data_IF_286125896764
#
_entry.id   IF_286125896764
#
_cell.length_a   1.000
_cell.length_b   1.000
_cell.length_c   1.000
_cell.angle_alpha   90.00
_cell.angle_beta   90.00
_cell.angle_gamma   90.00
#
_symmetry.space_group_name_H-M   'P 1'
#
loop_
_entity.id
_entity.type
_entity.pdbx_description
1 polymer ?
#
# COMPACT_ATOMS: atom_id res chain seq x y z
N UNK A 1 27.87 -50.52 16.09
CA UNK A 1 26.47 -50.57 15.64
C UNK A 1 25.47 -49.64 16.60
N UNK A 2 26.37 -49.43 17.71
CA UNK A 2 25.31 -48.40 18.61
C UNK A 2 25.30 -46.83 18.23
N UNK A 3 26.09 -46.34 17.83
CA UNK A 3 26.06 -45.11 16.95
C UNK A 3 24.96 -44.52 16.43
N UNK A 4 24.50 -45.61 15.30
CA UNK A 4 23.41 -45.73 14.11
C UNK A 4 22.38 -45.82 15.40
N UNK A 5 22.00 -46.81 16.02
CA UNK A 5 20.81 -46.59 16.94
C UNK A 5 20.59 -45.72 17.82
N UNK A 6 21.87 -44.96 18.48
CA UNK A 6 21.53 -43.58 19.30
C UNK A 6 21.14 -42.56 18.38
N UNK A 7 21.54 -42.59 17.19
CA UNK A 7 21.41 -40.73 16.33
C UNK A 7 19.95 -41.05 15.56
N UNK A 8 19.41 -42.82 15.53
CA UNK A 8 18.44 -42.77 14.48
C UNK A 8 16.82 -41.73 14.73
N UNK A 9 16.43 -41.85 16.03
CA UNK A 9 15.31 -40.54 16.29
C UNK A 9 15.94 -39.55 15.77
N UNK A 10 17.27 -39.06 15.96
CA UNK A 10 17.38 -37.51 15.18
C UNK A 10 17.57 -37.24 13.79
N UNK A 11 17.71 -38.28 13.13
CA UNK A 11 17.98 -38.43 11.52
C UNK A 11 16.85 -38.27 11.57
N UNK A 12 15.73 -39.21 12.59
CA UNK A 12 14.18 -39.33 11.61
C UNK A 12 13.89 -38.08 11.95
N UNK A 13 13.56 -37.34 13.15
CA UNK A 13 13.02 -35.58 13.52
C UNK A 13 13.64 -34.87 12.46
N UNK A 14 14.95 -34.75 11.98
CA UNK A 14 15.28 -33.89 11.14
C UNK A 14 14.93 -34.17 9.65
N UNK A 15 14.26 -35.77 9.08
CA UNK A 15 13.62 -35.87 7.93
C UNK A 15 12.61 -35.65 8.14
N UNK A 16 11.80 -35.26 9.15
CA UNK A 16 10.37 -35.09 8.87
C UNK A 16 10.28 -33.50 9.37
N UNK A 17 11.14 -33.15 10.20
CA UNK A 17 11.28 -31.46 9.79
C UNK A 17 11.25 -30.87 8.51
N UNK A 18 12.48 -31.57 7.72
CA UNK A 18 13.14 -31.01 6.36
C UNK A 18 11.89 -31.38 5.22
N UNK A 19 11.35 -32.34 5.79
CA UNK A 19 10.08 -32.76 4.66
C UNK A 19 8.64 -31.96 4.72
N UNK A 20 7.89 -31.48 6.03
CA UNK A 20 7.60 -30.78 6.68
C UNK A 20 7.65 -29.60 5.95
N UNK A 21 9.20 -28.67 6.17
CA UNK A 21 9.83 -27.46 5.44
C UNK A 21 9.25 -27.54 4.15
N UNK A 22 9.81 -28.27 3.49
CA UNK A 22 9.98 -28.67 1.82
C UNK A 22 8.23 -28.70 1.37
N UNK A 23 7.89 -29.68 1.92
CA UNK A 23 6.34 -29.60 1.54
C UNK A 23 5.34 -28.20 1.68
N UNK A 24 5.76 -27.43 3.10
CA UNK A 24 5.30 -26.17 3.14
C UNK A 24 5.73 -25.42 2.14
N UNK A 25 7.26 -25.19 1.46
CA UNK A 25 7.73 -24.38 0.76
C UNK A 25 7.02 -24.68 -0.78
N UNK A 26 7.09 -25.74 -1.51
CA UNK A 26 6.13 -26.28 -2.38
C UNK A 26 4.58 -26.03 -2.54
N UNK A 27 4.08 -25.81 -1.41
CA UNK A 27 2.21 -25.35 -1.17
C UNK A 27 2.48 -24.11 -1.32
N UNK A 28 3.34 -23.23 -0.95
CA UNK A 28 3.50 -21.99 -0.71
C UNK A 28 4.20 -21.32 -2.72
N UNK A 29 4.79 -22.09 -3.20
CA UNK A 29 5.28 -21.51 -4.46
C UNK A 29 4.09 -21.61 -5.35
N UNK A 30 3.15 -22.58 -4.91
CA UNK A 30 2.30 -23.10 -5.86
C UNK A 30 1.11 -21.98 -5.58
N UNK A 31 0.43 -21.50 -4.11
CA UNK A 31 -0.55 -20.41 -3.99
C UNK A 31 0.21 -19.13 -4.21
N UNK A 32 1.81 -18.69 -4.30
CA UNK A 32 2.33 -17.75 -5.08
C UNK A 32 2.28 -17.56 -6.65
N UNK A 33 2.38 -18.49 -7.19
CA UNK A 33 2.20 -19.09 -8.77
C UNK A 33 0.60 -18.49 -8.88
N UNK A 34 -0.08 -18.89 -8.34
CA UNK A 34 -2.05 -18.74 -8.55
C UNK A 34 -2.41 -17.26 -8.08
N UNK A 35 -1.27 -16.30 -6.95
CA UNK A 35 -1.25 -15.34 -7.03
C UNK A 35 -0.88 -14.51 -8.10
N UNK A 36 0.24 -14.77 -8.85
CA UNK A 36 1.16 -14.10 -9.60
C UNK A 36 -0.46 -13.78 -10.97
N UNK A 37 -0.75 -15.31 -11.48
CA UNK A 37 -1.27 -15.23 -12.67
C UNK A 37 -2.94 -14.41 -12.35
N UNK A 38 -3.45 -14.58 -11.20
CA UNK A 38 -4.54 -14.00 -10.41
C UNK A 38 -4.09 -12.33 -10.80
N UNK A 39 -2.96 -11.78 -10.44
CA UNK A 39 -2.88 -10.48 -10.60
C UNK A 39 -2.62 -9.98 -11.85
N UNK A 40 -1.74 -11.10 -12.70
CA UNK A 40 -1.02 -10.81 -13.85
C UNK A 40 -2.56 -10.20 -14.83
N UNK A 41 -3.17 -11.29 -14.51
CA UNK A 41 -5.27 -11.23 -15.59
C UNK A 41 -5.52 -10.36 -15.03
N UNK A 42 -5.48 -9.80 -13.68
CA UNK A 42 -6.40 -8.73 -13.49
C UNK A 42 -5.74 -7.17 -14.08
N UNK A 43 -4.15 -7.35 -14.13
CA UNK A 43 -4.20 -5.75 -14.64
C UNK A 43 -4.13 -5.92 -16.49
N UNK A 44 -3.40 -7.34 -16.80
CA UNK A 44 -3.56 -7.64 -18.49
C UNK A 44 -5.54 -7.08 -18.50
N UNK A 45 -5.96 -7.97 -17.91
CA UNK A 45 -7.84 -7.27 -18.33
C UNK A 45 -8.05 -6.24 -17.93
N UNK A 46 -7.64 -5.02 -16.99
CA UNK A 46 -8.12 -3.62 -17.21
C UNK A 46 -7.49 -2.67 -18.53
N UNK A 47 -5.76 -3.07 -18.70
CA UNK A 47 -5.11 -2.23 -19.49
C UNK A 47 -5.60 -2.42 -21.01
N UNK A 48 -6.43 -4.19 -21.34
CA UNK A 48 -6.66 -4.36 -22.58
C UNK A 48 -8.40 -3.72 -22.56
N UNK A 49 -8.79 -2.64 -21.21
CA UNK A 49 -10.05 -2.21 -21.59
C UNK A 49 -10.04 -0.79 -21.31
N UNK A 50 -8.82 -0.25 -21.41
CA UNK A 50 -8.44 0.76 -21.13
C UNK A 50 -8.95 2.15 -21.96
N UNK A 51 -9.29 1.70 -23.17
CA UNK A 51 -10.40 2.32 -24.45
C UNK A 51 -11.95 2.60 -23.85
N UNK A 52 -12.07 1.32 -22.99
CA UNK A 52 -13.46 1.52 -22.96
C UNK A 52 -14.51 2.64 -21.57
N UNK A 53 -13.13 2.74 -20.69
CA UNK A 53 -13.06 3.67 -19.87
C UNK A 53 -13.73 5.09 -20.27
N UNK A 54 -14.91 5.81 -19.42
CA UNK A 54 -14.83 7.37 -20.01
C UNK A 54 -13.32 8.42 -20.10
N UNK A 55 -13.88 9.23 -21.26
CA UNK A 55 -12.73 10.02 -21.44
C UNK A 55 -12.47 11.00 -20.02
N UNK A 56 -11.52 12.02 -20.47
CA UNK A 56 -11.66 13.08 -19.93
C UNK A 56 -12.63 13.95 -19.39
N UNK A 57 -13.45 14.59 -20.70
CA UNK A 57 -14.69 15.34 -20.95
C UNK A 57 -15.87 14.58 -20.56
N UNK A 58 -16.14 13.63 -20.52
CA UNK A 58 -16.97 13.04 -19.71
C UNK A 58 -16.84 12.93 -18.39
N UNK A 59 -15.76 12.36 -17.77
CA UNK A 59 -15.65 12.39 -16.13
C UNK A 59 -15.71 14.08 -15.81
N UNK A 60 -15.31 15.29 -16.65
CA UNK A 60 -15.65 16.69 -16.30
C UNK A 60 -16.90 16.80 -15.60
N UNK A 61 -17.86 16.17 -16.41
CA UNK A 61 -19.18 16.66 -16.81
C UNK A 61 -20.25 15.73 -15.52
N UNK A 62 -19.48 14.51 -15.38
CA UNK A 62 -20.20 13.44 -14.54
C UNK A 62 -20.00 14.12 -13.02
N UNK A 63 -21.06 14.26 -12.33
CA UNK A 63 -21.56 15.22 -10.89
C UNK A 63 -20.48 13.85 -9.83
N UNK A 64 -21.14 12.79 -10.15
CA UNK A 64 -20.85 11.95 -9.35
C UNK A 64 -19.15 11.25 -9.41
N UNK A 65 -18.20 11.72 -10.38
CA UNK A 65 -16.82 12.00 -10.63
C UNK A 65 -16.23 12.03 -9.35
N UNK A 66 -15.31 11.07 -8.47
CA UNK A 66 -14.69 11.80 -7.21
C UNK A 66 -13.77 12.46 -7.57
N UNK A 67 -13.51 13.49 -6.36
CA UNK A 67 -12.17 14.36 -6.87
C UNK A 67 -10.90 13.40 -6.04
N UNK A 68 -10.02 13.83 -6.62
CA UNK A 68 -8.74 13.32 -5.97
C UNK A 68 -7.73 14.22 -5.04
N UNK A 69 -7.55 14.44 -3.75
CA UNK A 69 -6.02 14.92 -3.21
C UNK A 69 -4.91 14.16 -3.17
N UNK A 70 -3.81 14.17 -4.03
CA UNK A 70 -2.85 13.21 -4.28
C UNK A 70 -1.97 13.78 -3.96
N UNK A 71 -1.59 12.87 -2.31
CA UNK A 71 -0.21 13.53 -1.58
C UNK A 71 1.06 12.91 -2.11
N UNK A 72 1.98 14.08 -1.80
CA UNK A 72 3.26 13.24 -1.99
C UNK A 72 4.32 13.48 -1.09
N UNK A 73 4.64 13.21 -0.23
CA UNK A 73 5.13 13.58 1.12
C UNK A 73 7.05 13.04 0.76
N UNK A 74 7.14 14.74 0.91
CA UNK A 74 8.53 14.61 0.59
C UNK A 74 9.58 15.19 1.31
N UNK A 75 10.67 14.75 1.61
CA UNK A 75 11.81 15.17 2.32
C UNK A 75 13.18 15.08 1.96
N UNK A 76 14.44 16.17 1.70
CA UNK A 76 15.38 15.85 0.59
C UNK A 76 15.31 15.17 -0.49
N UNK A 77 14.22 15.35 -0.97
CA UNK A 77 14.34 14.93 -2.93
C UNK A 77 14.03 15.36 -4.11
N UNK A 78 15.59 14.97 -4.50
CA UNK A 78 16.42 15.96 -5.86
C UNK A 78 15.36 15.81 -7.21
N UNK A 79 14.50 14.32 -6.84
CA UNK A 79 13.98 13.64 -7.86
C UNK A 79 12.62 14.01 -8.80
N UNK A 80 11.98 14.68 -7.64
CA UNK A 80 10.42 14.71 -7.20
C UNK A 80 10.09 15.46 -8.54
N UNK A 81 10.45 16.08 -9.49
CA UNK A 81 9.96 16.31 -10.88
C UNK A 81 9.26 15.33 -11.82
N UNK A 82 10.30 14.37 -11.72
CA UNK A 82 9.18 13.21 -12.16
C UNK A 82 8.22 12.38 -11.83
N UNK A 83 8.51 12.59 -10.60
CA UNK A 83 6.80 11.83 -9.82
C UNK A 83 5.76 13.04 -10.37
N UNK A 84 6.30 14.16 -10.12
CA UNK A 84 5.20 15.57 -10.34
C UNK A 84 4.73 15.23 -12.16
N UNK A 85 5.77 15.30 -12.71
CA UNK A 85 5.50 15.02 -13.99
C UNK A 85 4.73 14.06 -14.46
N UNK A 86 4.59 12.58 -13.86
CA UNK A 86 3.38 11.54 -14.04
C UNK A 86 2.19 11.63 -13.36
N UNK A 87 2.04 12.54 -12.67
CA UNK A 87 0.86 12.82 -11.72
C UNK A 87 -0.10 13.89 -12.34
N UNK A 88 0.61 14.92 -12.99
CA UNK A 88 0.00 16.06 -13.55
C UNK A 88 -0.15 15.75 -15.43
N UNK A 89 0.30 14.47 -15.48
CA UNK A 89 -0.07 14.07 -16.96
C UNK A 89 -1.13 13.37 -16.67
N UNK A 90 -1.65 12.96 -15.28
CA UNK A 90 -3.24 12.21 -15.57
C UNK A 90 -4.17 12.09 -16.60
N UNK A 91 -4.58 11.17 -16.86
CA UNK A 91 -5.44 11.59 -18.06
C UNK A 91 -6.71 11.32 -17.46
N UNK A 92 -6.81 12.84 -16.20
CA UNK A 92 -8.15 13.16 -15.57
C UNK A 92 -8.63 14.12 -15.42
N UNK A 93 -9.53 14.75 -15.37
CA UNK A 93 -10.22 16.20 -15.24
C UNK A 93 -9.16 16.90 -14.32
N UNK A 94 -8.54 18.15 -15.01
CA UNK A 94 -8.15 19.03 -13.76
C UNK A 94 -8.22 19.42 -13.24
N UNK A 95 -9.51 20.14 -13.05
CA UNK A 95 -10.39 20.42 -11.84
C UNK A 95 -10.61 19.49 -10.61
N UNK A 96 -10.76 18.26 -11.25
CA UNK A 96 -11.01 17.15 -9.75
C UNK A 96 -9.62 16.43 -9.45
N UNK A 97 -8.89 17.28 -9.81
CA UNK A 97 -7.26 16.48 -9.15
C UNK A 97 -6.39 17.74 -8.88
N UNK A 98 -6.10 17.19 -7.28
CA UNK A 98 -4.83 18.23 -6.84
C UNK A 98 -4.21 17.79 -6.28
N UNK A 99 -2.78 17.88 -6.97
CA UNK A 99 -1.44 17.55 -6.31
C UNK A 99 -0.91 18.10 -5.34
N UNK A 100 -0.63 17.71 -3.82
CA UNK A 100 -0.18 17.91 -2.45
C UNK A 100 1.38 17.83 -2.68
N UNK A 101 2.31 18.23 -2.26
CA UNK A 101 3.57 18.01 -2.39
C UNK A 101 3.65 18.59 -0.52
N UNK A 102 3.44 17.34 0.33
CA UNK A 102 4.05 17.95 1.98
C UNK A 102 5.39 17.97 2.07
N UNK A 103 5.55 18.86 2.60
CA UNK A 103 7.65 19.35 2.53
C UNK A 103 7.28 19.53 4.37
N UNK A 104 8.57 19.50 4.76
CA UNK A 104 9.42 19.94 5.99
C UNK A 104 10.26 21.05 6.32
N UNK A 105 9.56 21.53 7.09
CA UNK A 105 10.65 23.15 7.54
C UNK A 105 11.83 22.91 7.75
N UNK A 106 12.15 21.74 8.05
CA UNK A 106 13.18 20.91 8.60
C UNK A 106 14.22 21.32 7.47
N UNK A 107 14.04 21.29 6.11
CA UNK A 107 15.11 21.50 5.03
C UNK A 107 15.41 22.69 5.15
N UNK A 108 14.67 23.69 5.38
CA UNK A 108 15.01 25.25 5.79
C UNK A 108 16.20 25.47 6.89
N UNK A 109 15.99 24.77 7.52
CA UNK A 109 16.58 25.22 9.15
C UNK A 109 18.34 24.19 9.03
N UNK A 110 18.02 22.74 7.71
CA UNK A 110 19.15 21.87 7.93
C UNK A 110 19.55 21.36 6.27
N UNK A 111 20.30 22.26 5.69
CA UNK A 111 20.44 21.96 4.08
C UNK A 111 21.03 20.67 3.80
N UNK A 112 21.03 19.63 2.91
CA UNK A 112 21.34 18.70 2.89
C UNK A 112 22.48 18.55 2.07
N UNK A 113 24.19 17.68 2.47
CA UNK A 113 25.00 18.10 1.65
C UNK A 113 24.53 17.99 0.05
N UNK A 114 23.76 17.33 -0.17
CA UNK A 114 23.47 16.80 -1.65
C UNK A 114 22.61 17.42 -2.50
N UNK A 115 21.79 18.18 -1.83
CA UNK A 115 21.13 19.46 -2.91
C UNK A 115 21.63 21.13 -2.32
N UNK A 116 21.39 21.72 -3.42
CA UNK A 116 21.92 23.02 -3.48
C UNK A 116 20.50 24.07 -3.08
N UNK A 117 19.40 23.50 -3.22
CA UNK A 117 17.83 23.84 -2.38
C UNK A 117 17.34 22.87 -1.89
N UNK A 118 15.99 23.55 -1.23
CA UNK A 118 14.72 22.61 -0.40
C UNK A 118 14.34 22.11 -1.53
N UNK A 119 13.12 20.51 -1.38
CA UNK A 119 12.59 20.01 -1.71
C UNK A 119 11.41 21.15 -2.14
N UNK A 120 11.04 21.78 -1.35
CA UNK A 120 10.00 23.03 -1.66
C UNK A 120 10.39 24.08 -2.58
N UNK A 121 11.35 24.44 -2.43
CA UNK A 121 11.82 25.18 -3.18
C UNK A 121 11.86 25.01 -5.00
N UNK A 122 12.51 23.52 -5.53
CA UNK A 122 12.49 22.64 -5.91
C UNK A 122 11.02 22.54 -6.72
N UNK A 123 10.37 22.20 -6.28
CA UNK A 123 8.61 21.83 -6.48
C UNK A 123 8.05 23.72 -7.45
N UNK A 124 8.85 24.44 -6.19
CA UNK A 124 8.25 25.59 -6.83
C UNK A 124 8.74 26.30 -8.17
N UNK A 125 9.97 25.96 -8.30
CA UNK A 125 10.41 25.74 -9.96
C UNK A 125 9.91 25.27 -10.79
N UNK A 126 10.28 23.99 -10.46
CA UNK A 126 8.92 23.07 -11.38
C UNK A 126 7.88 23.37 -11.33
N UNK A 127 7.10 23.68 -10.62
CA UNK A 127 5.41 24.99 -11.20
C UNK A 127 5.49 26.00 -12.13
N UNK A 128 6.76 26.73 -11.79
CA UNK A 128 6.81 28.29 -12.82
C UNK A 128 6.87 28.22 -14.15
N UNK A 129 7.25 26.26 -14.37
CA UNK A 129 7.76 26.17 -15.61
C UNK A 129 6.50 25.08 -16.61
N UNK A 130 5.47 25.43 -15.33
CA UNK A 130 4.38 24.52 -16.14
C UNK A 130 3.15 25.29 -16.45
N UNK A 131 2.14 25.26 -17.74
CA UNK A 131 1.00 25.72 -18.11
C UNK A 131 0.33 26.29 -16.81
N UNK A 132 -0.41 27.01 -17.18
CA UNK A 132 -1.49 27.87 -15.48
C UNK A 132 -2.32 27.08 -15.83
N UNK A 133 -2.92 26.11 -15.66
CA UNK A 133 -3.93 25.18 -15.31
C UNK A 133 -3.29 23.98 -14.52
N UNK A 134 -2.37 23.40 -15.24
CA UNK A 134 -1.30 22.80 -13.67
C UNK A 134 -0.72 23.36 -12.66
N UNK A 135 -0.39 24.47 -12.78
CA UNK A 135 -0.16 24.99 -12.09
C UNK A 135 -0.79 25.34 -10.72
N UNK A 136 -2.65 25.52 -10.77
CA UNK A 136 -3.05 25.05 -10.15
C UNK A 136 -3.57 23.71 -9.87
N UNK A 137 -3.12 22.84 -10.14
CA UNK A 137 -3.28 21.50 -9.71
C UNK A 137 -2.29 21.38 -8.83
N UNK A 138 -1.16 22.26 -8.64
CA UNK A 138 0.35 21.96 -7.98
C UNK A 138 0.38 23.07 -6.83
N UNK A 139 0.36 22.29 -5.56
CA UNK A 139 0.06 23.13 -4.47
C UNK A 139 1.49 22.20 -3.17
N UNK A 140 1.82 23.26 -2.98
CA UNK A 140 3.23 22.86 -1.80
C UNK A 140 2.86 23.37 -0.63
N UNK A 141 2.62 21.77 0.83
CA UNK A 141 2.29 22.69 2.19
C UNK A 141 3.74 22.27 2.66
N UNK A 142 3.69 23.18 3.61
CA UNK A 142 5.44 23.00 4.66
C UNK A 142 4.33 22.51 5.87
N UNK A 143 4.66 21.19 6.38
CA UNK A 143 5.05 20.90 7.91
C UNK A 143 5.75 21.21 9.08
N UNK A 144 5.54 21.68 10.14
CA UNK A 144 6.17 22.39 11.12
C UNK A 144 7.23 20.94 11.34
N UNK A 145 8.62 22.15 11.99
CA UNK A 145 9.95 20.96 11.87
C UNK A 145 9.58 20.08 13.46
N UNK A 146 8.36 20.04 13.78
CA UNK A 146 8.23 19.16 15.22
C UNK A 146 7.35 18.32 14.47
N UNK A 147 6.69 18.22 13.71
CA UNK A 147 6.04 17.33 12.95
C UNK A 147 6.94 16.24 12.60
N UNK A 148 6.69 14.74 13.62
CA UNK A 148 7.42 13.30 12.97
C UNK A 148 7.53 12.84 11.88
N UNK A 149 7.22 11.80 11.86
CA UNK A 149 7.23 10.65 10.57
C UNK A 149 6.20 11.18 9.19
N UNK A 150 5.98 10.42 8.32
CA UNK A 150 5.75 10.66 6.85
C UNK A 150 3.76 10.74 7.46
N UNK A 151 3.27 9.75 8.17
CA UNK A 151 1.62 10.03 8.31
C UNK A 151 1.74 11.41 8.88
N UNK A 152 2.71 12.38 9.76
CA UNK A 152 2.34 13.60 10.19
C UNK A 152 2.33 15.01 9.22
N UNK A 153 3.55 14.47 8.38
CA UNK A 153 3.18 15.46 6.92
C UNK A 153 1.89 14.64 6.25
N UNK A 154 1.40 13.97 5.91
CA UNK A 154 0.28 13.49 5.55
C UNK A 154 -1.16 13.81 6.16
N UNK A 155 -1.13 14.04 7.55
CA UNK A 155 -1.93 14.53 8.51
C UNK A 155 -1.96 16.18 8.11
N UNK A 156 -0.94 16.69 8.03
CA UNK A 156 -0.83 18.26 7.85
C UNK A 156 -1.14 18.41 6.79
N UNK A 157 -1.19 18.15 5.70
CA UNK A 157 -1.84 18.29 4.05
C UNK A 157 -2.75 18.31 4.09
N UNK A 158 -3.87 17.79 5.05
CA UNK A 158 -5.49 17.37 5.09
C UNK A 158 -6.07 18.01 6.28
N UNK A 159 -5.11 18.99 6.62
CA UNK A 159 -6.08 19.79 7.59
C UNK A 159 -6.98 20.52 6.66
N UNK A 160 -7.97 21.15 8.16
CA UNK A 160 -9.59 21.44 7.47
C UNK A 160 -9.25 23.11 6.81
N UNK A 161 -8.20 23.77 6.90
CA UNK A 161 -7.50 25.22 5.94
C UNK A 161 -6.76 24.88 4.79
N UNK A 162 -6.25 23.64 4.41
CA UNK A 162 -5.45 22.93 3.40
C UNK A 162 -6.89 22.20 2.29
N UNK A 163 -7.73 21.69 2.68
CA UNK A 163 -8.88 20.98 2.15
C UNK A 163 -9.97 21.83 2.01
N UNK A 164 -10.29 23.07 2.49
CA UNK A 164 -10.59 24.20 2.14
C UNK A 164 -10.20 24.91 1.33
N UNK A 165 -8.91 25.07 1.27
CA UNK A 165 -8.23 25.79 -0.11
C UNK A 165 -8.34 25.48 -1.57
N UNK A 166 -8.24 24.00 -1.24
CA UNK A 166 -8.46 22.93 -3.02
C UNK A 166 -9.38 22.98 -3.29
N UNK A 167 -10.45 22.34 -2.48
CA UNK A 167 -11.71 21.44 -2.67
C UNK A 167 -12.70 23.07 -2.67
N UNK A 168 -12.66 23.67 -2.25
CA UNK A 168 -13.60 25.04 -2.05
C UNK A 168 -14.33 24.39 -0.76
N UNK A 169 -15.68 25.64 -0.49
CA UNK A 169 -16.60 25.27 0.66
C UNK A 169 -17.16 23.97 1.11
N UNK A 170 -17.95 23.45 0.12
CA UNK A 170 -18.57 22.25 -0.15
C UNK A 170 -18.36 21.11 -0.46
N UNK A 171 -17.35 20.08 -0.30
CA UNK A 171 -17.32 19.03 -1.09
C UNK A 171 -17.62 17.87 -0.16
N UNK A 172 -18.47 16.89 -0.30
CA UNK A 172 -19.27 15.67 -0.01
C UNK A 172 -17.37 14.70 0.38
N UNK A 173 -16.89 14.45 1.54
CA UNK A 173 -15.98 14.36 2.00
C UNK A 173 -16.01 12.44 1.06
N UNK A 174 -17.21 12.05 1.03
CA UNK A 174 -17.73 10.80 0.53
C UNK A 174 -17.31 10.39 -0.93
N UNK A 175 -17.02 11.97 -1.47
CA UNK A 175 -16.57 11.39 -3.16
C UNK A 175 -15.13 12.68 -3.03
N UNK A 176 -14.49 12.67 -2.04
CA UNK A 176 -13.11 12.96 -2.36
C UNK A 176 -11.99 11.38 -1.89
N UNK A 177 -11.12 11.13 -2.75
CA UNK A 177 -10.12 10.19 -2.34
C UNK A 177 -8.86 10.77 -1.95
N UNK A 178 -8.37 10.42 -1.65
CA UNK A 178 -6.74 10.67 -0.95
C UNK A 178 -5.96 9.57 -1.88
N UNK A 179 -5.21 10.08 -2.11
CA UNK A 179 -4.12 9.35 -2.76
C UNK A 179 -2.61 9.42 -2.19
N UNK A 180 -2.43 8.42 -2.04
CA UNK A 180 -0.84 8.74 -1.92
C UNK A 180 0.57 8.13 -2.24
N UNK A 181 1.29 8.93 -3.04
CA UNK A 181 2.73 8.20 -3.69
C UNK A 181 3.99 9.06 -2.98
N UNK A 182 4.82 7.93 -2.86
CA UNK A 182 6.13 8.39 -3.22
C UNK A 182 6.71 9.58 -3.80
N UNK A 183 7.97 10.19 -3.47
CA UNK A 183 7.94 11.57 -4.14
C UNK A 183 9.47 10.69 -5.33
N UNK A 184 9.42 9.41 -5.44
CA UNK A 184 10.48 8.64 -6.22
C UNK A 184 9.74 7.88 -7.07
N UNK A 185 8.32 8.02 -7.14
CA UNK A 185 6.85 7.28 -7.70
C UNK A 185 6.88 7.60 -9.13
N UNK A 186 6.33 6.71 -10.08
CA UNK A 186 5.85 7.32 -11.30
C UNK A 186 4.48 6.18 -11.59
N UNK A 187 3.63 6.61 -10.97
CA UNK A 187 2.07 6.28 -11.06
C UNK A 187 1.64 6.44 -12.90
N UNK A 188 1.19 5.09 -13.15
CA UNK A 188 0.10 5.34 -14.59
C UNK A 188 -0.75 6.90 -14.70
N UNK A 189 -0.43 7.17 -15.52
CA UNK A 189 -1.41 8.15 -16.06
C UNK A 189 -3.29 7.98 -16.08
N UNK A 190 -3.41 6.49 -16.10
CA UNK A 190 -4.89 5.99 -16.05
C UNK A 190 -5.30 5.71 -14.75
N UNK A 191 -4.71 6.19 -13.62
CA UNK A 191 -4.78 5.64 -12.66
C UNK A 191 -5.75 6.65 -11.72
N UNK A 192 -6.70 7.30 -12.05
CA UNK A 192 -7.29 8.26 -11.50
C UNK A 192 -8.61 8.13 -12.29
N UNK A 193 -8.28 8.25 -13.77
CA UNK A 193 -9.47 7.68 -14.35
C UNK A 193 -9.47 6.53 -14.44
N UNK A 194 -9.00 4.53 -14.28
CA UNK A 194 -9.61 3.64 -13.89
C UNK A 194 -9.90 3.81 -12.24
N UNK A 195 -10.11 4.50 -11.41
CA UNK A 195 -10.59 4.22 -10.21
C UNK A 195 -11.86 5.38 -10.42
N UNK A 196 -11.79 6.34 -11.06
CA UNK A 196 -13.28 7.45 -11.36
C UNK A 196 -14.53 6.07 -12.01
N UNK A 197 -14.09 5.60 -12.90
CA UNK A 197 -14.73 4.80 -13.82
C UNK A 197 -15.18 3.45 -12.86
N UNK A 198 -14.50 2.54 -12.27
CA UNK A 198 -15.10 1.97 -10.85
C UNK A 198 -15.68 2.11 -9.59
N UNK A 199 -16.01 3.73 -9.32
CA UNK A 199 -16.63 4.28 -8.26
C UNK A 199 -18.38 4.63 -9.74
N UNK A 200 -17.81 5.42 -10.58
CA UNK A 200 -19.52 5.24 -11.20
C UNK A 200 -20.13 4.38 -11.69
N UNK A 201 -19.38 2.70 -11.74
CA UNK A 201 -20.16 1.65 -12.44
C UNK A 201 -20.77 1.04 -10.45
N UNK A 202 -20.28 2.06 -9.83
CA UNK A 202 -21.25 1.35 -8.81
C UNK A 202 -19.88 0.35 -7.84
N UNK A 203 -19.42 0.04 -8.61
CA UNK A 203 -18.42 -0.72 -7.78
C UNK A 203 -17.07 -0.24 -6.60
N UNK A 204 -17.15 1.30 -6.52
CA UNK A 204 -16.51 2.21 -5.82
C UNK A 204 -16.23 0.86 -4.40
N UNK A 205 -14.53 1.41 -3.75
CA UNK A 205 -14.86 0.72 -2.53
C UNK A 205 -14.15 1.81 -1.77
N UNK A 206 -14.05 2.19 -0.80
CA UNK A 206 -13.68 2.60 0.26
C UNK A 206 -12.09 3.18 0.59
N UNK A 207 -11.30 2.30 0.42
CA UNK A 207 -10.07 2.24 0.02
C UNK A 207 -9.59 1.23 -1.46
N UNK A 208 -7.91 1.61 -1.79
CA UNK A 208 -7.47 1.17 -2.83
C UNK A 208 -6.18 1.06 -2.54
N UNK A 209 -5.33 0.07 -3.21
CA UNK A 209 -3.95 -0.30 -3.01
C UNK A 209 -3.60 -0.39 -4.22
N UNK A 210 -3.17 0.11 -5.66
CA UNK A 210 -2.63 -0.38 -6.70
C UNK A 210 -1.56 -1.23 -6.29
N UNK A 211 -1.22 -1.65 -7.74
CA UNK A 211 0.15 -2.73 -8.17
C UNK A 211 1.27 -1.53 -8.33
N UNK A 212 2.53 -2.05 -7.53
CA UNK A 212 3.52 -1.01 -7.59
C UNK A 212 5.05 -2.10 -7.95
N UNK A 213 6.01 -1.88 -8.47
CA UNK A 213 6.74 -2.43 -9.39
C UNK A 213 8.26 -1.43 -8.91
N UNK A 214 8.76 -2.29 -8.07
CA UNK A 214 10.65 -1.56 -7.93
C UNK A 214 11.59 -1.62 -8.91
N UNK A 215 10.93 -1.24 -10.09
CA UNK A 215 11.91 -0.85 -11.55
C UNK A 215 11.73 0.28 -12.25
N UNK A 216 11.62 1.52 -11.60
CA UNK A 216 11.97 2.88 -11.98
C UNK A 216 13.24 2.88 -11.99
N UNK A 217 14.17 2.73 -11.24
CA UNK A 217 15.98 3.22 -11.20
C UNK A 217 16.98 1.57 -11.72
N UNK A 218 15.66 0.57 -11.99
CA UNK A 218 16.52 -0.80 -12.85
C UNK A 218 17.66 -0.72 -12.62
N UNK A 219 17.62 0.37 -14.10
CA UNK A 219 18.97 -0.07 -15.40
C UNK A 219 20.09 0.72 -13.95
N UNK A 220 19.83 1.02 -13.04
CA UNK A 220 21.22 1.83 -12.16
C UNK A 220 21.49 0.96 -11.35
N UNK A 221 20.59 0.35 -11.23
CA UNK A 221 20.73 -0.89 -9.57
C UNK A 221 22.30 -1.88 -10.34
N UNK A 222 23.58 -2.26 -8.70
CA UNK A 222 23.83 -3.27 -9.26
C UNK A 222 23.35 -4.62 -9.25
N UNK A 223 24.16 -5.86 -9.84
CA UNK A 223 23.30 -7.17 -9.64
C UNK A 223 22.39 -7.72 -8.57
N UNK A 224 23.05 -7.05 -7.33
CA UNK A 224 22.13 -7.41 -5.76
C UNK A 224 21.11 -6.58 -5.70
N UNK A 225 21.13 -5.42 -6.35
CA UNK A 225 19.89 -4.78 -6.27
C UNK A 225 19.11 -4.84 -7.08
N UNK A 226 19.28 -5.22 -8.77
CA UNK A 226 18.48 -5.69 -9.99
C UNK A 226 17.56 -7.15 -9.10
N UNK A 227 18.63 -8.10 -8.61
CA UNK A 227 17.59 -9.37 -7.54
C UNK A 227 16.51 -8.78 -6.70
N UNK A 228 17.29 -8.02 -5.81
CA UNK A 228 16.34 -7.83 -4.91
C UNK A 228 15.10 -6.53 -5.26
N UNK A 229 14.97 -5.90 -6.46
CA UNK A 229 13.70 -5.53 -7.55
C UNK A 229 12.93 -6.13 -8.37
N UNK A 230 13.81 -7.20 -8.22
CA UNK A 230 12.94 -8.08 -9.21
C UNK A 230 12.00 -9.15 -7.98
N UNK A 231 12.60 -9.10 -6.84
CA UNK A 231 11.88 -10.32 -5.51
C UNK A 231 10.88 -9.26 -5.18
N UNK A 232 11.11 -7.88 -4.74
CA UNK A 232 10.17 -7.12 -4.33
C UNK A 232 9.48 -6.90 -5.57
N UNK A 233 9.22 -6.70 -6.39
CA UNK A 233 8.30 -6.50 -7.11
C UNK A 233 7.44 -7.86 -7.25
N UNK A 234 8.00 -9.13 -7.66
CA UNK A 234 7.22 -10.20 -7.33
C UNK A 234 6.53 -10.37 -6.00
N UNK A 235 6.96 -9.97 -4.97
CA UNK A 235 5.87 -10.49 -3.61
C UNK A 235 4.88 -9.22 -3.69
N UNK A 236 4.68 -7.94 -4.13
CA UNK A 236 3.88 -7.12 -4.38
C UNK A 236 2.77 -8.00 -5.20
N UNK A 237 3.13 -8.63 -6.52
CA UNK A 237 2.20 -8.98 -7.43
C UNK A 237 1.82 -10.47 -6.71
N UNK A 238 2.67 -11.16 -6.40
CA UNK A 238 1.94 -12.64 -6.15
C UNK A 238 1.76 -12.92 -4.69
N UNK A 239 1.57 -11.84 -3.93
CA UNK A 239 1.15 -12.08 -2.44
C UNK A 239 0.21 -10.60 -1.75
N UNK A 240 0.63 -9.63 -2.33
CA UNK A 240 -0.21 -8.51 -1.74
C UNK A 240 -1.32 -8.18 -3.01
N UNK A 241 -1.35 -7.84 -3.90
CA UNK A 241 -2.75 -7.72 -4.67
C UNK A 241 -3.22 -8.68 -4.55
N UNK A 242 -2.68 -10.14 -5.22
CA UNK A 242 -3.81 -11.24 -4.83
C UNK A 242 -4.46 -11.38 -3.76
N UNK A 243 -4.11 -11.04 -2.75
CA UNK A 243 -4.68 -11.54 -1.75
C UNK A 243 -5.93 -10.28 -1.48
N UNK A 244 -5.61 -8.72 -1.72
CA UNK A 244 -7.01 -7.97 -1.90
C UNK A 244 -7.78 -8.72 -2.51
N UNK A 245 -7.21 -8.88 -3.91
CA UNK A 245 -8.48 -9.43 -5.39
C UNK A 245 -8.84 -10.86 -4.99
N UNK A 246 -8.65 -11.62 -3.94
CA UNK A 246 -8.89 -13.12 -3.22
C UNK A 246 -9.66 -12.85 -2.15
N UNK A 247 -9.71 -11.81 -1.11
CA UNK A 247 -10.38 -11.10 -0.20
C UNK A 247 -11.97 -10.85 -0.49
N UNK A 248 -11.91 -9.51 -1.46
CA UNK A 248 -13.09 -9.38 -2.38
C UNK A 248 -13.96 -10.31 -2.65
N UNK A 249 -13.25 -11.27 -3.08
CA UNK A 249 -14.18 -12.57 -3.80
C UNK A 249 -14.71 -13.37 -2.47
N UNK A 250 -13.95 -14.01 -1.51
CA UNK A 250 -13.98 -14.51 -0.38
C UNK A 250 -15.39 -14.14 0.46
N UNK A 251 -15.50 -12.96 0.63
CA UNK A 251 -16.51 -11.92 1.38
C UNK A 251 -17.52 -12.08 0.70
N UNK A 252 -17.98 -11.58 -0.94
CA UNK A 252 -18.91 -11.73 -1.67
C UNK A 252 -19.09 -13.17 -1.37
N UNK A 253 -18.28 -14.08 -1.88
CA UNK A 253 -18.87 -15.57 -1.67
C UNK A 253 -19.54 -15.93 -0.27
N UNK A 254 -19.00 -15.31 0.70
CA UNK A 254 -19.81 -15.69 2.47
C UNK A 254 -21.27 -14.73 2.17
N UNK A 255 -21.32 -13.17 1.48
CA UNK A 255 -22.39 -12.43 1.48
C UNK A 255 -23.52 -13.59 0.72
N UNK A 256 -22.99 -13.87 -0.32
CA UNK A 256 -23.87 -14.68 -1.31
C UNK A 256 -24.68 -16.22 -0.12
N UNK A 257 -23.24 -16.26 0.33
CA UNK A 257 -24.00 -18.21 1.52
C UNK A 257 -25.29 -17.11 2.26
N UNK A 258 -24.46 -16.33 3.04
CA UNK A 258 -25.48 -15.42 3.92
C UNK A 258 -26.72 -15.11 3.42
N UNK A 259 -27.07 -14.77 2.36
CA UNK A 259 -28.55 -14.07 1.80
C UNK A 259 -28.85 -15.59 1.34
N UNK A 260 -28.06 -16.62 0.97
CA UNK A 260 -29.06 -17.91 0.74
C UNK A 260 -29.48 -18.77 1.98
N UNK A 261 -28.19 -18.23 2.54
CA UNK A 261 -28.53 -19.64 3.96
C UNK A 261 -28.46 -18.85 5.69
N UNK A 262 -29.20 -17.84 6.06
CA UNK A 262 -28.70 -17.02 7.01
C UNK A 262 -28.10 -17.77 8.08
N UNK A 263 -29.09 -18.96 8.82
CA UNK A 263 -28.97 -19.51 9.87
C UNK A 263 -27.26 -20.46 9.65
N UNK A 264 -26.78 -20.87 8.71
CA UNK A 264 -25.78 -21.67 8.48
C UNK A 264 -24.34 -20.35 8.61
N UNK A 265 -24.59 -19.49 7.74
CA UNK A 265 -23.78 -18.70 7.65
C UNK A 265 -23.51 -17.68 9.02
N UNK A 266 -24.06 -17.91 9.61
CA UNK A 266 -24.01 -17.35 11.04
C UNK A 266 -23.41 -18.33 11.73
N UNK A 267 -23.55 -19.69 11.47
CA UNK A 267 -23.04 -20.63 12.83
C UNK A 267 -21.28 -20.57 12.14
N UNK A 268 -21.27 -20.57 10.89
CA UNK A 268 -19.89 -20.94 10.31
C UNK A 268 -18.99 -19.67 10.03
N UNK A 269 -19.77 -18.19 10.95
CA UNK A 269 -19.05 -16.95 10.36
C UNK A 269 -17.62 -16.53 11.55
N UNK A 270 -18.12 -17.55 12.50
CA UNK A 270 -16.46 -17.31 13.39
C UNK A 270 -15.23 -18.28 12.82
N UNK A 271 -15.60 -19.01 11.87
CA UNK A 271 -14.79 -19.56 11.30
C UNK A 271 -13.83 -18.99 10.06
N UNK A 272 -15.07 -18.22 9.32
CA UNK A 272 -14.57 -18.04 8.50
C UNK A 272 -13.79 -16.62 8.72
N UNK A 273 -14.05 -16.11 9.82
CA UNK A 273 -13.27 -14.74 10.00
C UNK A 273 -12.02 -15.09 10.25
N UNK A 274 -12.08 -16.00 11.52
CA UNK A 274 -10.49 -17.00 11.69
C UNK A 274 -9.95 -17.18 10.64
N UNK A 275 -10.45 -18.24 10.02
CA UNK A 275 -9.62 -19.19 8.52
C UNK A 275 -9.46 -18.23 7.87
N UNK A 276 -10.94 -17.95 7.15
CA UNK A 276 -10.28 -17.25 5.62
C UNK A 276 -10.77 -15.73 5.24
N UNK A 277 -10.48 -15.02 5.88
CA UNK A 277 -10.70 -13.66 6.15
C UNK A 277 -9.06 -13.52 6.37
N UNK A 278 -8.83 -12.57 5.44
CA UNK A 278 -7.40 -11.73 5.19
C UNK A 278 -7.00 -10.60 6.06
N UNK A 279 -5.96 -9.51 6.68
CA UNK A 279 -5.74 -8.81 7.03
C UNK A 279 -5.64 -7.96 5.65
N UNK A 280 -6.30 -6.67 5.72
CA UNK A 280 -5.77 -5.79 4.60
C UNK A 280 -4.58 -4.85 4.57
N UNK A 281 -3.81 -4.72 3.78
CA UNK A 281 -2.27 -4.39 3.23
C UNK A 281 -2.64 -2.76 2.72
N UNK A 282 -2.23 -2.01 3.45
CA UNK A 282 -1.40 -0.79 2.33
C UNK A 282 0.48 -0.95 2.50
N UNK A 283 0.48 -0.51 1.62
CA UNK A 283 2.19 -0.62 1.15
C UNK A 283 2.66 1.37 1.06
N UNK A 284 1.89 1.44 1.79
CA UNK A 284 2.62 3.54 1.28
C UNK A 284 2.62 4.00 1.31
N UNK A 285 2.36 3.90 -0.47
CA UNK A 285 1.95 4.62 -1.61
C UNK A 285 1.61 3.61 -2.56
N UNK A 286 0.92 4.28 -3.61
CA UNK A 286 -0.01 3.95 -4.68
C UNK A 286 -1.22 3.16 -4.23
N UNK A 287 -2.11 4.14 -2.84
CA UNK A 287 -2.79 4.08 -2.16
C UNK A 287 -3.77 4.80 -2.52
N UNK A 288 -5.33 4.83 -2.30
CA UNK A 288 -5.97 5.43 -2.18
C UNK A 288 -7.34 5.33 -0.84
N UNK A 289 -7.55 6.66 -0.45
CA UNK A 289 -8.46 6.35 0.84
C UNK A 289 -10.04 7.65 0.78
N UNK A 290 -10.75 6.98 0.88
CA UNK A 290 -12.14 7.99 0.75
C UNK A 290 -11.68 8.80 1.81
N UNK A 291 -11.84 9.73 2.13
CA UNK A 291 -11.62 10.93 2.80
C UNK A 291 -12.47 11.07 3.70
N UNK A 292 -14.02 10.89 3.75
CA UNK A 292 -14.92 10.55 5.06
C UNK A 292 -14.53 8.94 5.78
N UNK A 293 -13.88 8.37 5.63
CA UNK A 293 -13.54 7.08 5.85
C UNK A 293 -12.16 7.35 6.37
N UNK A 294 -11.24 8.34 6.06
CA UNK A 294 -9.74 9.08 6.66
C UNK A 294 -9.91 9.18 7.85
N UNK A 295 -10.92 10.52 7.72
CA UNK A 295 -11.52 11.21 9.04
C UNK A 295 -12.22 10.08 10.05
N UNK A 296 -12.99 9.55 9.69
CA UNK A 296 -13.35 8.19 10.48
C UNK A 296 -12.46 7.73 11.43
N UNK A 297 -11.05 7.03 10.77
CA UNK A 297 -9.91 6.51 11.38
C UNK A 297 -9.42 7.82 12.24
N UNK A 298 -9.67 8.94 12.26
CA UNK A 298 -8.50 9.80 12.39
C UNK A 298 -7.38 10.52 11.99
N UNK A 299 -7.27 10.18 10.79
CA UNK A 299 -6.16 10.33 10.04
C UNK A 299 -5.38 9.52 9.40
N UNK A 300 -4.40 9.63 9.25
CA UNK A 300 -3.44 8.74 8.61
C UNK A 300 -2.51 8.37 10.11
N UNK A 301 -2.62 6.71 10.57
CA UNK A 301 -2.21 6.14 11.62
C UNK A 301 -0.51 7.06 12.35
N UNK A 302 -0.28 7.66 13.04
CA UNK A 302 1.31 8.44 13.39
C UNK A 302 1.71 7.35 14.80
N UNK A 303 1.18 6.39 14.91
CA UNK A 303 1.67 5.36 16.05
C UNK A 303 2.61 4.45 15.68
N UNK A 304 4.16 4.40 15.57
CA UNK A 304 4.43 3.13 14.79
C UNK A 304 5.30 3.49 14.01
N UNK A 305 6.48 2.64 13.28
CA UNK A 305 7.43 3.37 11.80
C UNK A 305 6.96 3.36 10.68
N UNK A 306 5.64 2.84 10.77
CA UNK A 306 4.79 2.12 9.34
C UNK A 306 3.45 2.78 9.54
N UNK A 307 3.20 3.36 8.85
CA UNK A 307 2.06 4.20 8.94
C UNK A 307 0.65 3.26 8.04
N UNK A 308 1.51 2.59 7.16
CA UNK A 308 0.79 1.61 5.64
C UNK A 308 -0.01 0.93 6.18
N UNK A 309 1.16 -0.16 7.19
CA UNK A 309 0.45 -1.57 7.47
C UNK A 309 -0.34 -0.92 8.82
N UNK A 310 -0.49 -0.23 9.60
CA UNK A 310 -1.12 0.12 10.78
C UNK A 310 -2.54 0.67 10.19
N UNK A 311 -2.32 1.75 9.01
CA UNK A 311 -3.62 2.00 8.36
C UNK A 311 -4.60 0.69 8.07
N UNK A 312 -3.88 -0.21 7.58
CA UNK A 312 -4.55 -1.53 6.54
C UNK A 312 -5.47 -2.20 7.54
N UNK A 313 -4.73 -2.27 9.05
CA UNK A 313 -4.97 -3.21 9.71
C UNK A 313 -6.43 -2.12 10.80
N UNK A 314 -6.01 -0.77 10.52
CA UNK A 314 -7.43 -0.20 10.93
C UNK A 314 -8.49 -0.13 10.06
N UNK A 315 -8.58 -0.47 8.64
CA UNK A 315 -9.67 -0.54 7.70
C UNK A 315 -10.03 -1.67 8.22
N UNK A 316 -9.33 -2.94 7.93
CA UNK A 316 -9.49 -4.26 8.55
C UNK A 316 -10.66 -4.48 9.78
N UNK A 317 -9.94 -3.74 10.70
CA UNK A 317 -10.90 -4.16 12.21
C UNK A 317 -11.93 -3.44 12.06
N UNK A 318 -12.58 -2.36 11.50
CA UNK A 318 -13.45 -1.72 10.94
C UNK A 318 -14.55 -2.29 9.93
N UNK A 319 -13.90 -3.24 9.35
CA UNK A 319 -14.82 -4.44 8.38
C UNK A 319 -14.31 -3.82 6.84
N UNK A 320 -13.91 -2.87 6.72
CA UNK A 320 -13.78 -2.17 5.60
C UNK A 320 -12.61 -2.74 4.36
N UNK A 321 -13.04 -3.10 3.40
CA UNK A 321 -12.32 -4.11 2.71
C UNK A 321 -11.78 -2.76 1.56
N UNK A 322 -10.86 -2.74 1.00
CA UNK A 322 -9.53 -2.85 -0.06
C UNK A 322 -10.28 -3.04 -1.21
N UNK A 323 -10.33 -2.48 -2.12
CA UNK A 323 -10.10 -3.27 -3.78
C UNK A 323 -8.25 -3.02 -3.67
N UNK A 324 -8.32 -3.78 -5.01
CA UNK A 324 -7.31 -3.65 -5.92
C UNK A 324 -7.06 -2.75 -6.77
N UNK A 325 -6.27 -1.69 -7.27
CA UNK A 325 -6.26 -1.15 -8.36
C UNK A 325 -5.20 -1.58 -9.21
N UNK A 326 -5.53 -2.08 -10.38
CA UNK A 326 -4.99 -2.50 -11.61
C UNK A 326 -3.65 -1.98 -12.17
N UNK A 327 -3.87 -0.19 -11.98
CA UNK A 327 -3.02 0.74 -12.72
C UNK A 327 -1.72 0.41 -12.01
N UNK A 328 -0.89 -0.09 -12.68
CA UNK A 328 0.82 0.21 -12.31
C UNK A 328 1.47 1.21 -11.64
N UNK A 329 1.98 1.36 -10.51
CA UNK A 329 2.85 2.36 -10.27
C UNK A 329 4.71 1.69 -10.77
N UNK A 330 5.62 2.62 -10.76
CA UNK A 330 7.35 2.21 -10.99
C UNK A 330 7.57 2.89 -9.60
N UNK A 331 8.42 2.36 -8.54
CA UNK A 331 8.89 2.90 -7.44
C UNK A 331 10.79 2.77 -7.39
N UNK A 332 11.77 3.69 -7.09
CA UNK A 332 12.74 3.45 -7.12
C UNK A 332 13.11 2.36 -6.21
N UNK A 333 13.93 1.71 -5.96
CA UNK A 333 14.67 0.99 -4.91
C UNK A 333 16.00 1.38 -4.47
N UNK A 334 16.31 1.48 -3.20
CA UNK A 334 17.54 1.90 -2.58
C UNK A 334 18.63 1.54 -3.20
N UNK A 335 19.42 2.00 -3.60
CA UNK A 335 20.73 2.06 -4.87
C UNK A 335 22.12 1.26 -3.68
N UNK A 336 21.70 1.31 -2.96
CA UNK A 336 23.17 0.80 -2.10
C UNK A 336 22.59 -0.43 -0.84
N UNK A 337 23.25 -1.14 -0.79
CA UNK A 337 22.65 -2.51 0.53
C UNK A 337 22.47 -2.08 1.61
N UNK A 338 23.38 -0.83 1.95
CA UNK A 338 23.29 -0.25 3.24
C UNK A 338 21.85 0.54 3.52
N UNK A 339 21.82 1.40 2.46
CA UNK A 339 20.44 1.85 2.34
C UNK A 339 18.91 0.64 2.39
N UNK A 340 19.61 -0.23 1.88
CA UNK A 340 18.51 -1.44 1.59
C UNK A 340 18.04 -1.48 3.25
N UNK A 341 19.29 -2.00 4.14
CA UNK A 341 19.33 -2.56 5.13
C UNK A 341 18.79 -1.86 6.09
N UNK A 342 18.86 -0.25 5.95
CA UNK A 342 18.34 0.87 7.13
C UNK A 342 16.67 0.42 6.45
N UNK A 343 16.13 0.23 5.47
CA UNK A 343 14.84 0.30 4.95
C UNK A 343 14.24 -0.82 5.32
N UNK A 344 14.39 -1.69 5.48
CA UNK A 344 14.36 -3.15 5.83
C UNK A 344 13.71 -3.09 7.50
N UNK A 345 15.55 -2.74 7.83
CA UNK A 345 15.44 -2.50 9.63
C UNK A 345 13.97 -1.61 10.09
N UNK A 346 13.34 -0.95 9.33
CA UNK A 346 12.39 0.32 9.84
C UNK A 346 11.31 -0.17 9.30
N UNK A 347 11.43 -1.41 8.24
CA UNK A 347 9.77 -2.22 8.32
C UNK A 347 9.83 -3.02 9.28
N UNK A 348 10.61 -3.82 9.72
CA UNK A 348 10.91 -4.76 10.69
C UNK A 348 10.79 -3.87 12.21
N UNK A 349 10.93 -2.67 12.29
CA UNK A 349 10.36 -2.03 13.30
C UNK A 349 8.73 -2.08 13.18
N UNK A 350 8.59 -1.52 12.50
CA UNK A 350 6.67 -1.09 12.20
C UNK A 350 6.06 -2.72 12.33
N UNK A 351 6.44 -3.75 12.09
CA UNK A 351 6.08 -5.28 12.60
C UNK A 351 5.88 -5.26 13.56
N UNK A 352 7.25 -5.03 14.62
CA UNK A 352 6.91 -4.92 16.13
C UNK A 352 6.10 -3.77 16.62
N UNK A 353 6.13 -2.42 16.29
CA UNK A 353 4.76 -2.11 16.54
C UNK A 353 3.57 -1.93 16.32
N UNK A 354 3.40 -2.53 14.97
CA UNK A 354 2.25 -3.21 14.60
C UNK A 354 1.34 -3.93 15.48
N UNK A 355 2.13 -4.88 16.75
CA UNK A 355 1.15 -5.69 17.75
C UNK A 355 0.84 -4.99 18.62
N UNK A 356 1.43 -3.94 19.27
CA UNK A 356 0.41 -3.16 20.00
C UNK A 356 -0.45 -2.28 19.75
N UNK A 357 -0.59 -2.11 18.16
CA UNK A 357 -1.95 -1.59 17.50
C UNK A 357 -3.10 -2.77 17.83
N UNK A 358 -2.57 -3.60 16.99
CA UNK A 358 -3.46 -5.04 17.24
C UNK A 358 -3.82 -5.67 18.30
N UNK A 359 -3.21 -5.48 19.02
CA UNK A 359 -3.08 -6.11 20.53
C UNK A 359 -4.31 -4.72 21.11
N UNK A 360 -4.60 -3.39 21.03
CA UNK A 360 -5.71 -2.75 21.54
C UNK A 360 -6.73 -2.75 20.42
N UNK A 361 -6.89 -3.13 19.40
CA UNK A 361 -7.66 -3.31 18.62
C UNK A 361 -8.75 -4.67 18.86
N UNK A 362 -7.73 -5.89 19.10
CA UNK A 362 -8.44 -6.80 19.81
C UNK A 362 -8.98 -6.28 21.04
N UNK A 363 -8.39 -5.56 22.09
CA UNK A 363 -8.95 -5.43 23.58
C UNK A 363 -10.17 -4.53 23.15
N UNK A 364 -10.06 -3.58 22.12
CA UNK A 364 -11.17 -2.49 22.03
C UNK A 364 -12.44 -3.49 21.11
N UNK A 365 -12.32 -4.17 20.51
CA UNK A 365 -13.77 -5.05 19.68
C UNK A 365 -12.44 -6.36 19.69
N UNK A 366 -13.13 -7.34 20.59
CA UNK A 366 -12.58 -8.79 20.85
C UNK A 366 -13.38 -9.73 19.81
N UNK A 367 -14.05 -9.14 18.51
CA UNK A 367 -13.88 -10.06 17.04
C UNK A 367 -12.89 -11.18 17.07
N UNK A 368 -13.40 -12.62 16.29
CA UNK A 368 -12.59 -13.49 15.88
C UNK A 368 -11.69 -13.03 14.38
N UNK A 369 -12.41 -11.67 13.73
CA UNK A 369 -10.95 -11.47 13.13
C UNK A 369 -10.23 -10.65 13.58
N UNK A 370 -10.19 -9.59 14.51
CA UNK A 370 -9.54 -8.43 15.52
C UNK A 370 -7.89 -9.73 15.45
N UNK A 371 -8.77 -11.17 16.52
CA UNK A 371 -7.96 -11.89 17.44
C UNK A 371 -7.07 -12.62 15.79
N UNK A 372 -7.64 -13.01 14.65
CA UNK A 372 -7.09 -13.98 13.49
C UNK A 372 -6.23 -12.17 12.89
N UNK A 373 -6.40 -11.52 13.20
CA UNK A 373 -5.32 -10.38 12.27
C UNK A 373 -3.45 -10.28 13.58
N UNK A 374 -4.30 -10.39 14.75
CA UNK A 374 -2.86 -10.39 15.84
C UNK A 374 -2.59 -11.32 15.59
N UNK A 375 -3.33 -12.65 15.61
CA UNK A 375 -2.36 -14.04 16.03
C UNK A 375 -1.21 -14.42 14.65
N UNK A 376 -2.12 -13.69 13.35
CA UNK A 376 -1.44 -13.91 12.06
C UNK A 376 -0.44 -13.29 11.93
N UNK A 377 -0.11 -11.52 12.26
CA UNK A 377 0.67 -10.96 12.46
C UNK A 377 1.93 -11.46 13.49
N UNK A 378 1.70 -11.85 14.40
CA UNK A 378 2.57 -12.39 15.24
C UNK A 378 3.03 -13.90 14.89
N UNK A 379 2.58 -15.00 14.38
CA UNK A 379 3.20 -16.38 13.44
C UNK A 379 4.37 -15.62 12.20
N UNK A 380 3.54 -14.85 11.46
CA UNK A 380 3.78 -14.93 10.05
C UNK A 380 4.94 -13.90 9.87
N UNK A 381 5.03 -12.65 11.02
CA UNK A 381 5.76 -11.15 10.90
C UNK A 381 6.76 -11.55 11.83
N UNK A 382 6.72 -11.42 13.07
CA UNK A 382 7.19 -11.83 13.93
C UNK A 382 8.08 -12.79 14.46
N UNK A 383 7.54 -14.06 14.37
CA UNK A 383 8.06 -15.37 13.98
C UNK A 383 8.78 -15.65 13.38
N UNK A 384 7.82 -15.96 12.21
CA UNK A 384 8.30 -16.74 10.70
C UNK A 384 9.71 -16.17 10.02
N UNK A 385 9.23 -14.64 10.12
CA UNK A 385 10.17 -13.52 9.33
C UNK A 385 12.00 -13.53 9.72
N UNK A 386 12.29 -13.53 11.32
CA UNK A 386 13.43 -14.09 11.71
C UNK A 386 13.99 -15.07 11.49
N UNK A 387 12.44 -16.62 11.70
CA UNK A 387 12.97 -17.82 11.75
C UNK A 387 13.57 -18.08 10.09
N UNK A 388 12.85 -17.65 9.30
CA UNK A 388 13.24 -17.82 7.72
C UNK A 388 14.74 -17.33 7.54
N UNK A 389 15.14 -15.80 7.81
CA UNK A 389 16.05 -15.69 7.93
C UNK A 389 17.42 -15.91 7.92
N UNK A 390 16.81 -17.64 9.16
CA UNK A 390 18.39 -18.03 10.12
C UNK A 390 17.92 -19.19 9.28
N UNK A 391 16.82 -20.18 9.13
CA UNK A 391 16.78 -21.17 8.65
C UNK A 391 16.77 -22.00 7.37
N UNK A 392 16.66 -20.82 5.92
CA UNK A 392 16.62 -21.25 4.93
C UNK A 392 17.71 -20.89 4.43
N UNK A 393 18.68 -19.83 4.65
CA UNK A 393 20.04 -20.02 4.38
C UNK A 393 20.66 -21.49 4.76
N UNK A 394 20.55 -21.73 6.18
CA UNK A 394 21.12 -23.01 6.58
C UNK A 394 20.48 -24.81 6.12
N UNK A 395 19.64 -24.97 5.63
CA UNK A 395 18.65 -25.65 4.75
C UNK A 395 18.67 -25.62 3.60
N UNK A 396 18.71 -24.77 3.18
CA UNK A 396 18.42 -24.47 1.90
C UNK A 396 19.36 -24.70 1.57
N UNK A 397 20.80 -24.75 1.24
CA UNK A 397 21.98 -24.88 0.60
C UNK A 397 22.49 -26.26 0.70
#
# INVERSE_FOLDING_TARGET
MDWLEATGPLWFALFLITTFFNGRAAFKLLVDWKGMLTTCRFVEDAYAALDALPDEAVLEHAPEAPVFVHLVPAWYEPRIAGTLTALLGSRYPHNRLHVVVATREEEERSPHPRMETTTAELVRRFRDTLPPWQQKMLTVVMAPAATGHKAHQLNWALRPETLQTLLGGDHDPARVYVGVSDADSLPDRNTHRWLAADVLAGRGRRAYQGVTLSLANFERLDHRGRVCAIQQSSIFIRVSIARLINEVRRVAWFARLAARRPRLAAWVRPLFELGFRRSQICLGHHQFVRLDTLRALGGFPTEGATEDSTLGYALGARGILMGALPMLELVDLPETTDKMVRQNARWYKGVLDDVGFLTRAWRGAPTPFNLAQLLRHVGNKVVEWPIAAVVYPVVGF
#
